data_IF_296899640159
#
_entry.id   IF_296899640159
#
_cell.length_a   1.000
_cell.length_b   1.000
_cell.length_c   1.000
_cell.angle_alpha   90.00
_cell.angle_beta   90.00
_cell.angle_gamma   90.00
#
_symmetry.space_group_name_H-M   'P 1'
#
loop_
_entity.id
_entity.type
_entity.pdbx_description
1 polymer ?
#
# COMPACT_ATOMS: atom_id res chain seq x y z
N UNK A 1 9.50 6.92 9.06
CA UNK A 1 7.89 6.81 9.35
C UNK A 1 7.23 8.45 9.33
N UNK A 2 8.09 9.68 9.70
CA UNK A 2 7.04 10.88 9.12
C UNK A 2 7.03 10.73 7.54
N UNK A 3 8.00 10.06 6.87
CA UNK A 3 6.85 10.25 5.36
C UNK A 3 5.99 9.25 4.95
N UNK A 4 6.13 8.27 6.06
CA UNK A 4 4.73 7.34 6.11
C UNK A 4 3.36 8.13 5.99
N UNK A 5 3.56 8.88 7.58
CA UNK A 5 2.14 9.38 8.03
C UNK A 5 2.01 10.28 7.02
N UNK A 6 2.27 11.38 7.05
CA UNK A 6 2.84 12.33 5.19
C UNK A 6 1.48 11.67 3.84
N UNK A 7 2.24 10.59 3.72
CA UNK A 7 1.62 9.87 2.72
C UNK A 7 0.04 9.17 3.26
N UNK A 8 -0.10 8.54 4.35
CA UNK A 8 -1.44 8.24 4.51
C UNK A 8 -2.18 9.97 4.87
N UNK A 9 -1.80 10.73 5.60
CA UNK A 9 -2.51 11.99 5.33
C UNK A 9 -3.11 12.45 3.83
N UNK A 10 -1.55 12.24 2.54
CA UNK A 10 -2.17 12.32 1.13
C UNK A 10 -3.13 11.16 0.87
N UNK A 11 -3.67 10.13 1.71
CA UNK A 11 -4.19 8.96 1.00
C UNK A 11 -5.23 8.94 1.92
N UNK A 12 -5.97 10.03 2.37
CA UNK A 12 -7.59 10.03 3.44
C UNK A 12 -8.35 9.10 2.79
N UNK A 13 -8.72 9.54 1.67
CA UNK A 13 -9.86 9.21 0.77
C UNK A 13 -10.25 7.41 1.09
N UNK A 14 -8.92 6.92 0.59
CA UNK A 14 -8.79 5.48 0.04
C UNK A 14 -8.55 4.51 1.45
N UNK A 15 -8.05 5.22 2.72
CA UNK A 15 -7.90 4.39 3.87
C UNK A 15 -9.50 3.63 4.20
N UNK A 16 -9.16 2.30 4.74
CA UNK A 16 -10.05 1.73 5.60
C UNK A 16 -10.34 1.00 4.14
N UNK A 17 -10.09 1.26 2.67
CA UNK A 17 -10.74 0.28 1.23
C UNK A 17 -9.36 -0.06 1.01
N UNK A 18 -8.18 -0.05 0.44
CA UNK A 18 -7.57 -0.07 -0.15
C UNK A 18 -6.19 -0.12 0.65
N UNK A 19 -6.08 0.62 1.67
CA UNK A 19 -4.83 0.62 2.91
C UNK A 19 -5.81 0.92 4.26
N UNK A 20 -4.85 0.54 4.97
CA UNK A 20 -5.49 0.56 6.50
C UNK A 20 -6.09 1.67 6.73
N UNK A 21 -6.73 2.09 8.22
CA UNK A 21 -7.11 3.37 8.36
C UNK A 21 -5.91 3.43 9.43
N UNK A 22 -5.74 5.22 9.72
CA UNK A 22 -4.63 4.89 10.60
C UNK A 22 -5.49 6.14 11.53
N UNK A 23 -5.54 4.95 12.44
CA UNK A 23 -6.16 5.51 14.09
C UNK A 23 -5.41 6.10 14.94
N UNK A 24 -4.10 6.20 15.14
CA UNK A 24 -3.34 7.21 15.74
C UNK A 24 -1.57 7.10 15.34
N UNK A 25 -1.04 8.67 15.47
CA UNK A 25 0.08 8.62 14.90
C UNK A 25 0.57 9.87 16.68
N UNK A 26 2.03 9.08 17.32
CA UNK A 26 2.17 10.18 18.30
C UNK A 26 3.77 9.77 18.67
N UNK A 27 4.37 11.16 18.64
CA UNK A 27 6.27 10.92 19.47
C UNK A 27 6.40 10.64 21.07
N UNK A 28 7.11 9.99 21.37
CA UNK A 28 7.73 9.67 23.02
C UNK A 28 8.40 10.86 23.50
N UNK A 29 8.37 11.83 24.15
CA UNK A 29 9.52 12.27 24.69
C UNK A 29 10.28 11.53 25.21
N UNK A 30 11.46 11.69 25.02
CA UNK A 30 12.64 11.00 25.54
C UNK A 30 13.82 10.33 24.84
N UNK A 31 13.62 10.26 23.12
CA UNK A 31 14.58 9.75 22.30
C UNK A 31 14.23 8.49 21.46
N UNK A 32 13.01 7.69 21.98
CA UNK A 32 12.79 6.77 21.20
C UNK A 32 10.99 6.22 20.62
N UNK A 33 10.70 6.22 18.85
CA UNK A 33 9.82 5.49 18.39
C UNK A 33 8.73 6.29 18.08
N UNK A 34 7.95 6.66 17.01
CA UNK A 34 7.55 6.73 16.64
C UNK A 34 6.01 5.34 16.32
N UNK A 35 5.41 6.15 16.96
CA UNK A 35 4.00 4.84 16.93
C UNK A 35 2.75 4.87 16.01
N UNK A 36 2.86 4.01 14.96
CA UNK A 36 1.82 4.42 13.67
C UNK A 36 0.60 3.01 14.18
N UNK A 37 -0.42 3.47 14.62
CA UNK A 37 -1.39 2.55 14.63
C UNK A 37 -2.35 2.90 13.63
N UNK A 38 -2.52 1.38 13.07
CA UNK A 38 -3.74 1.36 11.89
C UNK A 38 -4.35 0.16 12.35
N UNK A 39 -5.66 -0.11 11.86
CA UNK A 39 -6.49 -1.06 11.43
C UNK A 39 -5.97 -2.46 11.14
N UNK A 40 -6.09 -3.19 12.40
CA UNK A 40 -5.93 -5.02 11.81
C UNK A 40 -6.84 -5.42 10.58
N UNK A 41 -6.10 -5.37 9.41
CA UNK A 41 -6.84 -5.73 8.55
C UNK A 41 -7.02 -6.75 8.07
N UNK A 42 -5.59 -7.91 8.54
CA UNK A 42 -5.62 -9.60 8.27
C UNK A 42 -4.32 -9.86 7.84
N UNK A 43 -3.90 -11.06 6.95
CA UNK A 43 -2.72 -11.36 7.06
C UNK A 43 -1.93 -10.90 5.99
N UNK A 44 -0.99 -11.11 5.87
CA UNK A 44 0.21 -10.97 4.34
C UNK A 44 -0.25 -12.31 2.97
N UNK A 45 0.07 -11.57 2.19
CA UNK A 45 -0.32 -12.32 0.63
C UNK A 45 0.34 -14.09 1.24
N UNK A 46 -0.37 -14.91 1.03
CA UNK A 46 -0.16 -16.16 1.00
C UNK A 46 0.85 -16.86 -0.34
N UNK A 47 1.04 -17.93 -0.37
CA UNK A 47 1.83 -18.13 -1.35
C UNK A 47 1.04 -18.65 -3.02
N UNK A 48 -0.65 -18.92 -2.26
CA UNK A 48 -1.53 -18.62 -3.65
C UNK A 48 -2.73 -17.88 -3.73
N UNK A 49 -2.89 -17.09 -4.64
CA UNK A 49 -3.71 -16.35 -4.62
C UNK A 49 -4.80 -16.48 -5.80
N UNK A 50 -5.90 -15.95 -5.68
CA UNK A 50 -6.97 -16.03 -6.61
C UNK A 50 -7.01 -14.84 -7.81
N UNK A 51 -7.23 -14.61 -9.42
CA UNK A 51 -7.43 -13.70 -10.29
C UNK A 51 -8.54 -12.50 -9.61
N UNK A 52 -9.08 -12.86 -8.41
CA UNK A 52 -9.98 -11.76 -7.71
C UNK A 52 -9.12 -10.99 -6.88
N UNK A 53 -8.39 -11.53 -6.16
CA UNK A 53 -7.21 -11.25 -4.94
C UNK A 53 -6.08 -10.39 -5.82
N UNK A 54 -5.45 -10.78 -6.98
CA UNK A 54 -4.96 -10.08 -8.13
C UNK A 54 -5.49 -8.88 -8.77
N UNK A 55 -6.76 -8.72 -9.11
CA UNK A 55 -7.23 -7.91 -9.68
C UNK A 55 -7.52 -6.66 -8.36
N UNK A 56 -8.02 -6.77 -7.19
CA UNK A 56 -7.95 -5.99 -6.03
C UNK A 56 -6.66 -5.51 -5.29
N UNK A 57 -5.54 -6.07 -5.98
CA UNK A 57 -4.32 -5.37 -5.62
C UNK A 57 -3.89 -4.36 -6.70
N UNK A 58 -4.14 -4.78 -7.93
CA UNK A 58 -4.33 -4.35 -8.88
C UNK A 58 -4.80 -2.32 -8.62
N UNK A 59 -6.18 -2.80 -8.45
CA UNK A 59 -6.95 -1.93 -8.32
C UNK A 59 -6.28 -0.96 -6.97
N UNK A 60 -6.07 -1.53 -6.04
CA UNK A 60 -5.57 -0.71 -4.73
C UNK A 60 -4.34 -0.04 -5.28
N UNK A 61 -3.19 -0.86 -5.87
CA UNK A 61 -2.25 0.56 -6.60
C UNK A 61 -2.49 1.51 -7.37
N UNK A 62 -3.27 1.23 -8.33
CA UNK A 62 -4.18 2.10 -9.28
C UNK A 62 -4.65 3.54 -8.48
N UNK A 63 -5.49 3.23 -7.28
CA UNK A 63 -5.75 3.91 -6.55
C UNK A 63 -4.95 4.99 -6.04
N UNK A 64 -4.50 4.24 -5.31
CA UNK A 64 -2.64 4.81 -4.51
C UNK A 64 -1.58 5.85 -5.31
N UNK A 65 -1.53 5.39 -6.76
CA UNK A 65 -0.92 5.92 -8.04
C UNK A 65 -1.96 7.35 -8.52
N UNK A 66 -3.33 7.04 -8.62
CA UNK A 66 -4.03 8.75 -8.98
C UNK A 66 -3.94 9.56 -7.95
N UNK A 67 -3.37 9.01 -6.87
CA UNK A 67 -3.24 10.24 -5.55
C UNK A 67 -1.54 11.02 -5.79
N UNK A 68 -0.75 10.02 -7.16
CA UNK A 68 0.53 10.90 -7.19
C UNK A 68 0.98 10.30 -6.28
N UNK A 69 0.73 9.26 -6.14
CA UNK A 69 1.68 8.18 -4.53
C UNK A 69 2.31 6.98 -5.75
N UNK A 70 4.40 7.07 -5.37
CA UNK A 70 4.17 5.72 -5.74
C UNK A 70 4.89 4.82 -4.49
N UNK A 71 4.44 3.69 -4.68
CA UNK A 71 5.16 2.78 -3.28
C UNK A 71 6.51 2.84 -2.94
N UNK A 72 7.01 2.22 -4.22
CA UNK A 72 8.54 1.70 -3.89
C UNK A 72 9.02 1.14 -3.15
N UNK A 73 8.13 0.22 -3.23
CA UNK A 73 8.45 -1.11 -2.18
C UNK A 73 7.42 -2.07 -2.46
N UNK A 74 7.05 -2.62 -3.85
CA UNK A 74 5.96 -3.40 -3.80
C UNK A 74 6.97 -5.05 -3.65
N UNK A 75 5.72 -5.88 -2.73
CA UNK A 75 6.65 -7.07 -2.38
C UNK A 75 5.65 -7.73 -1.48
N UNK A 76 5.34 -9.18 -1.70
CA UNK A 76 4.43 -9.67 -0.97
C UNK A 76 4.02 -9.65 0.42
N UNK A 77 4.96 -9.11 0.93
CA UNK A 77 4.91 -8.94 2.85
C UNK A 77 4.11 -7.30 3.00
N UNK A 78 4.09 -6.39 1.74
CA UNK A 78 2.87 -5.14 1.55
C UNK A 78 1.71 -5.19 1.37
N UNK A 79 1.23 -6.34 1.14
CA UNK A 79 -0.20 -6.53 0.79
C UNK A 79 -0.60 -7.72 1.27
N UNK A 80 -1.69 -6.80 1.94
CA UNK A 80 -2.47 -7.89 3.24
C UNK A 80 -3.72 -8.31 2.27
N UNK A 81 -4.55 -9.61 3.11
CA UNK A 81 -5.97 -9.76 2.69
C UNK A 81 -6.32 -10.15 4.17
N UNK A 82 -7.93 -9.42 3.89
CA UNK A 82 -8.50 -9.38 4.86
C UNK A 82 -9.38 -11.13 4.67
N UNK A 83 -10.21 -11.33 5.40
CA UNK A 83 -11.48 -12.43 5.60
C UNK A 83 -12.53 -12.13 4.70
N UNK A 84 -12.56 -11.03 4.16
CA UNK A 84 -13.43 -10.86 3.40
C UNK A 84 -13.05 -11.03 1.78
N UNK A 85 -11.71 -11.13 1.64
CA UNK A 85 -10.69 -11.29 0.13
C UNK A 85 -10.53 -9.82 -0.30
N UNK A 86 -10.77 -8.80 0.81
CA UNK A 86 -9.87 -7.46 0.14
C UNK A 86 -8.53 -7.41 0.80
N UNK A 87 -7.92 -6.57 -0.23
CA UNK A 87 -6.39 -6.20 -0.54
C UNK A 87 -6.34 -4.87 -0.16
N UNK A 88 -5.39 -4.65 1.21
CA UNK A 88 -4.57 -3.52 1.78
C UNK A 88 -3.62 -3.64 1.56
N UNK A 89 -2.72 -2.27 1.19
CA UNK A 89 -1.48 -2.18 0.74
C UNK A 89 -1.06 -1.20 1.95
N UNK A 90 -0.05 -1.82 2.47
CA UNK A 90 0.97 -0.98 3.49
C UNK A 90 2.27 -1.13 3.29
N UNK A 91 2.82 -0.16 4.67
CA UNK A 91 4.51 0.28 4.23
C UNK A 91 4.45 1.40 3.70
N UNK A 92 4.38 2.35 3.78
CA UNK A 92 4.68 4.10 2.94
C UNK A 92 5.94 4.11 3.36
N UNK A 93 6.79 3.48 4.11
CA UNK A 93 8.15 3.68 4.28
C UNK A 93 8.75 4.86 3.22
N UNK A 94 8.69 3.90 2.08
CA UNK A 94 9.76 4.30 1.02
C UNK A 94 8.67 4.95 -0.32
N UNK A 95 7.57 5.11 0.26
CA UNK A 95 6.89 6.18 -0.62
C UNK A 95 7.33 7.17 -1.06
N UNK A 96 6.82 7.68 -2.56
CA UNK A 96 7.17 9.39 -3.02
C UNK A 96 5.78 9.83 -3.35
N UNK A 97 5.37 11.19 -3.20
CA UNK A 97 4.69 12.14 -4.11
C UNK A 97 5.34 12.55 -5.58
N UNK A 98 5.13 12.31 -6.58
CA UNK A 98 5.30 12.69 -8.18
C UNK A 98 4.23 13.48 -8.72
N UNK A 99 4.39 13.95 -9.78
CA UNK A 99 4.10 14.53 -10.24
C UNK A 99 3.28 13.36 -11.28
N UNK A 100 1.91 13.37 -11.78
CA UNK A 100 0.83 13.01 -12.33
C UNK A 100 1.03 12.34 -13.79
N UNK A 101 1.42 14.31 -13.94
CA UNK A 101 1.48 14.83 -15.50
C UNK A 101 2.99 14.01 -15.97
N UNK A 102 3.80 14.31 -15.13
CA UNK A 102 5.65 14.26 -15.86
C UNK A 102 5.70 12.84 -15.07
N UNK A 103 5.19 12.04 -14.44
CA UNK A 103 5.86 10.75 -14.46
C UNK A 103 5.09 9.49 -14.08
N UNK A 104 3.76 9.21 -15.31
CA UNK A 104 3.51 8.25 -16.15
C UNK A 104 3.90 6.97 -16.28
N UNK A 105 5.24 7.11 -16.56
CA UNK A 105 6.44 5.65 -16.97
C UNK A 105 6.79 4.99 -15.57
N UNK A 106 6.87 5.91 -14.26
CA UNK A 106 7.07 5.27 -12.95
C UNK A 106 6.42 4.45 -12.71
N UNK A 107 4.79 5.22 -12.86
CA UNK A 107 3.50 4.32 -12.03
C UNK A 107 2.97 3.24 -13.25
N UNK A 108 3.83 3.26 -14.40
CA UNK A 108 3.43 2.13 -15.12
C UNK A 108 4.43 0.96 -14.91
N UNK A 109 5.59 1.57 -14.90
CA UNK A 109 6.48 0.69 -13.90
C UNK A 109 6.10 -0.45 -13.04
N UNK A 110 5.98 0.65 -12.05
CA UNK A 110 5.17 -0.14 -10.64
C UNK A 110 4.19 -1.09 -10.51
N UNK A 111 3.11 -0.40 -11.60
CA UNK A 111 2.10 -1.34 -11.41
C UNK A 111 2.45 -2.64 -12.34
N UNK A 112 3.64 -2.70 -13.47
CA UNK A 112 4.08 -4.18 -13.80
C UNK A 112 4.47 -4.53 -12.90
N UNK A 113 5.39 -3.94 -12.10
CA UNK A 113 6.33 -5.33 -11.09
C UNK A 113 5.17 -5.74 -10.12
N UNK A 114 3.92 -4.91 -9.65
CA UNK A 114 3.61 -5.40 -8.83
C UNK A 114 2.31 -6.74 -9.75
N UNK A 115 2.42 -6.57 -10.63
CA UNK A 115 1.53 -7.71 -11.69
C UNK A 115 2.06 -9.01 -11.85
N UNK A 116 4.14 -8.72 -12.26
CA UNK A 116 4.37 -10.09 -12.14
C UNK A 116 4.56 -10.38 -10.71
N UNK A 117 4.64 -9.92 -9.54
CA UNK A 117 4.88 -10.37 -8.64
C UNK A 117 3.63 -11.33 -8.33
N UNK A 118 2.14 -10.89 -8.74
CA UNK A 118 1.16 -11.40 -8.46
C UNK A 118 0.98 -12.54 -9.25
N UNK A 119 1.48 -12.50 -10.66
CA UNK A 119 1.64 -13.53 -11.52
C UNK A 119 2.26 -15.04 -11.21
N UNK A 120 3.56 -14.99 -10.11
CA UNK A 120 4.16 -16.04 -9.29
C UNK A 120 2.98 -16.37 -8.06
N UNK A 121 1.88 -16.30 -7.75
CA UNK A 121 1.01 -16.73 -7.04
C UNK A 121 -0.30 -16.84 -7.08
N UNK A 122 -0.57 -16.78 -8.50
CA UNK A 122 -1.56 -17.26 -9.32
C UNK A 122 -1.88 -17.85 -10.06
N UNK A 123 -0.29 -18.98 -10.17
CA UNK A 123 -0.34 -20.55 -11.17
C UNK A 123 -0.86 -21.52 -10.02
#
# INVERSE_FOLDING_TARGET
MQNEIKIYKVLTNIQGKYIPKLVCYGHYEGGMSFIIGTTLVGTTLGDHITEQQKTKAIEALKAIHDHGVLHNDVRKENILINDNGNVHIIDFGMASLEDLKKKRKSFNRELLELSRLLDYYTM
#
